data_IF_803497886465
#
_entry.id   IF_803497886465
#
_cell.length_a   1.000
_cell.length_b   1.000
_cell.length_c   1.000
_cell.angle_alpha   90.00
_cell.angle_beta   90.00
_cell.angle_gamma   90.00
#
_symmetry.space_group_name_H-M   'P 1'
#
loop_
_entity.id
_entity.type
_entity.pdbx_description
1 polymer ?
#
# COMPACT_ATOMS: atom_id res chain seq x y z
N UNK A 1 -9.22 -22.21 -10.91
CA UNK A 1 -10.03 -21.46 -10.81
C UNK A 1 -11.09 -20.84 -11.55
N UNK A 2 -12.57 -20.61 -10.67
CA UNK A 2 -13.25 -20.79 -11.50
C UNK A 2 -13.90 -19.26 -12.33
N UNK A 3 -12.61 -18.34 -12.79
CA UNK A 3 -12.61 -16.97 -13.25
C UNK A 3 -11.57 -17.41 -14.15
N UNK A 4 -11.05 -18.37 -14.73
CA UNK A 4 -9.62 -18.25 -15.92
C UNK A 4 -10.82 -19.26 -16.54
N UNK A 5 -11.16 -18.68 -17.79
CA UNK A 5 -12.07 -19.81 -18.49
C UNK A 5 -11.13 -19.31 -20.40
N UNK A 6 -11.48 -20.68 -20.79
CA UNK A 6 -10.63 -21.06 -21.75
C UNK A 6 -11.91 -21.07 -22.74
N UNK A 7 -11.88 -19.58 -23.26
CA UNK A 7 -12.76 -19.47 -24.59
C UNK A 7 -12.60 -20.10 -25.18
N UNK A 8 -11.60 -20.78 -25.72
CA UNK A 8 -11.66 -21.57 -26.95
C UNK A 8 -12.42 -23.23 -27.16
N UNK A 9 -12.26 -23.73 -25.57
CA UNK A 9 -13.04 -24.97 -25.28
C UNK A 9 -14.32 -24.46 -25.30
N UNK A 10 -14.95 -23.35 -24.77
CA UNK A 10 -16.05 -22.97 -24.80
C UNK A 10 -16.85 -22.58 -25.51
N UNK A 11 -16.01 -22.17 -26.93
CA UNK A 11 -16.82 -21.78 -27.86
C UNK A 11 -17.21 -22.86 -28.56
N UNK A 12 -16.12 -24.37 -28.64
CA UNK A 12 -16.80 -25.40 -29.07
C UNK A 12 -17.58 -26.27 -28.89
N UNK A 13 -17.98 -26.00 -26.54
CA UNK A 13 -19.00 -26.49 -26.01
C UNK A 13 -20.21 -25.77 -26.27
N UNK A 14 -20.52 -24.45 -26.69
CA UNK A 14 -21.38 -23.72 -27.08
C UNK A 14 -22.31 -23.90 -28.47
N UNK A 15 -21.32 -25.20 -29.22
CA UNK A 15 -21.75 -25.46 -30.87
C UNK A 15 -22.53 -27.13 -29.98
N UNK A 16 -23.78 -27.03 -30.73
CA UNK A 16 -24.47 -28.36 -30.63
C UNK A 16 -23.25 -29.14 -31.83
N UNK A 17 -23.12 -30.64 -31.61
CA UNK A 17 -22.48 -31.54 -31.91
C UNK A 17 -22.60 -31.53 -33.82
N UNK A 18 -24.32 -31.40 -34.02
CA UNK A 18 -24.21 -31.02 -35.32
C UNK A 18 -24.06 -30.28 -36.02
N UNK A 19 -23.71 -29.48 -35.29
CA UNK A 19 -23.65 -27.88 -36.12
C UNK A 19 -22.09 -27.00 -35.97
N UNK A 20 -21.05 -28.07 -35.43
CA UNK A 20 -19.54 -28.38 -35.17
C UNK A 20 -18.62 -28.67 -36.55
N UNK A 21 -18.84 -27.82 -38.05
CA UNK A 21 -18.16 -27.56 -38.79
C UNK A 21 -17.00 -26.79 -38.42
N UNK A 22 -15.95 -27.14 -39.05
CA UNK A 22 -15.15 -26.66 -39.36
C UNK A 22 -15.05 -24.91 -39.23
N UNK A 23 -15.89 -24.67 -40.85
CA UNK A 23 -16.22 -23.31 -40.82
C UNK A 23 -16.75 -22.89 -39.55
N UNK A 24 -17.96 -23.09 -38.94
CA UNK A 24 -18.61 -22.37 -38.52
C UNK A 24 -17.58 -22.18 -36.66
N UNK A 25 -17.21 -23.10 -36.09
CA UNK A 25 -16.17 -23.02 -35.59
C UNK A 25 -15.50 -22.16 -35.51
N UNK A 26 -14.45 -21.48 -36.80
CA UNK A 26 -13.66 -20.76 -36.84
C UNK A 26 -13.97 -19.40 -36.75
N UNK A 27 -15.00 -19.39 -37.61
CA UNK A 27 -16.15 -18.09 -37.60
C UNK A 27 -16.73 -17.63 -35.98
N UNK A 28 -16.83 -18.86 -35.33
CA UNK A 28 -17.19 -18.19 -33.66
C UNK A 28 -15.99 -17.79 -32.90
N UNK A 29 -14.62 -18.70 -33.22
CA UNK A 29 -13.64 -18.21 -32.62
C UNK A 29 -12.52 -16.76 -33.26
N UNK A 30 -13.13 -16.66 -34.29
CA UNK A 30 -12.99 -14.71 -34.76
C UNK A 30 -13.85 -13.68 -33.78
N UNK A 31 -15.24 -14.08 -33.80
CA UNK A 31 -15.82 -13.46 -32.77
C UNK A 31 -15.51 -13.02 -31.42
N UNK A 32 -14.93 -14.75 -31.19
CA UNK A 32 -14.52 -14.54 -29.12
C UNK A 32 -13.09 -13.76 -29.60
N UNK A 33 -12.55 -13.10 -30.30
CA UNK A 33 -10.81 -12.42 -29.78
C UNK A 33 -11.33 -11.30 -28.88
N UNK A 34 -12.14 -10.47 -29.24
CA UNK A 34 -11.91 -9.25 -28.43
C UNK A 34 -12.52 -9.52 -26.87
N UNK A 35 -13.33 -10.91 -26.82
CA UNK A 35 -13.21 -11.38 -25.28
C UNK A 35 -12.32 -11.93 -24.94
N UNK A 36 -11.51 -12.33 -25.39
CA UNK A 36 -10.09 -13.02 -24.89
C UNK A 36 -9.19 -11.68 -25.18
N UNK A 37 -9.10 -10.63 -25.33
CA UNK A 37 -7.99 -9.59 -25.43
C UNK A 37 -8.81 -8.78 -23.98
N UNK A 38 -10.27 -8.51 -23.85
CA UNK A 38 -10.77 -7.95 -22.57
C UNK A 38 -10.49 -9.36 -21.05
N UNK A 39 -10.59 -10.21 -21.42
CA UNK A 39 -10.23 -11.21 -20.18
C UNK A 39 -8.74 -10.84 -20.16
N UNK A 40 -7.80 -11.17 -21.19
CA UNK A 40 -6.51 -11.07 -20.15
C UNK A 40 -6.20 -9.43 -19.89
N UNK A 41 -6.73 -8.66 -20.60
CA UNK A 41 -6.61 -6.90 -19.98
C UNK A 41 -7.44 -7.22 -18.29
N UNK A 42 -8.21 -8.29 -17.97
CA UNK A 42 -9.33 -7.86 -16.96
C UNK A 42 -8.05 -9.20 -15.66
N UNK A 43 -7.73 -9.61 -16.45
CA UNK A 43 -6.48 -10.52 -15.90
C UNK A 43 -5.25 -9.88 -15.09
N UNK A 44 -4.89 -9.02 -15.67
CA UNK A 44 -3.43 -8.30 -15.91
C UNK A 44 -4.26 -7.31 -14.68
N UNK A 45 -4.94 -6.65 -14.60
CA UNK A 45 -5.48 -5.68 -13.85
C UNK A 45 -5.99 -6.29 -12.33
N UNK A 46 -6.27 -7.29 -12.42
CA UNK A 46 -6.56 -7.87 -11.47
C UNK A 46 -5.55 -8.84 -10.50
N UNK A 47 -4.18 -8.90 -11.12
CA UNK A 47 -2.88 -9.19 -11.04
C UNK A 47 -2.47 -8.36 -9.75
N UNK A 48 -2.26 -6.98 -10.41
CA UNK A 48 -2.18 -5.79 -10.35
C UNK A 48 -2.95 -5.75 -8.76
N UNK A 49 -4.20 -5.83 -8.64
CA UNK A 49 -4.80 -5.44 -7.82
C UNK A 49 -4.70 -6.29 -6.40
N UNK A 50 -4.72 -7.47 -6.42
CA UNK A 50 -4.29 -8.49 -5.74
C UNK A 50 -2.89 -8.16 -5.06
N UNK A 51 -1.91 -7.61 -5.61
CA UNK A 51 -0.27 -7.03 -5.44
C UNK A 51 -0.94 -5.93 -4.18
N UNK A 52 -2.13 -5.05 -4.68
CA UNK A 52 -1.92 -4.26 -3.30
C UNK A 52 -3.39 -4.51 -2.14
N UNK A 53 -3.86 -5.57 -2.61
CA UNK A 53 -4.89 -5.70 -1.22
C UNK A 53 -4.10 -6.74 -0.60
N UNK A 54 -3.20 -7.43 -0.81
CA UNK A 54 -2.44 -8.20 0.07
C UNK A 54 -1.15 -7.33 1.06
N UNK A 55 -1.19 -5.92 0.73
CA UNK A 55 -0.49 -5.20 1.68
C UNK A 55 -1.02 -4.77 2.95
N UNK A 56 -0.93 -4.87 3.90
CA UNK A 56 -1.10 -4.88 5.41
C UNK A 56 -0.94 -3.21 5.47
N UNK A 57 -1.13 -2.46 6.60
CA UNK A 57 -0.89 -1.61 7.25
C UNK A 57 -0.04 -1.62 7.97
N UNK A 58 1.13 -2.68 8.51
CA UNK A 58 2.52 -3.27 9.12
C UNK A 58 3.49 -1.93 8.30
N UNK A 59 4.52 -1.82 9.47
CA UNK A 59 5.27 -0.92 8.77
C UNK A 59 5.88 -1.71 7.85
N UNK A 60 6.72 -2.94 7.95
CA UNK A 60 7.22 -3.76 6.72
C UNK A 60 6.80 -3.72 5.59
N UNK A 61 5.24 -4.27 5.29
CA UNK A 61 4.66 -4.72 4.41
C UNK A 61 4.75 -2.44 3.30
N UNK A 62 4.68 -1.78 4.61
CA UNK A 62 4.49 -0.10 3.72
C UNK A 62 6.33 -0.16 3.53
N UNK A 63 6.85 -0.66 4.28
CA UNK A 63 8.77 -0.28 3.57
C UNK A 63 9.06 -0.87 1.94
N UNK A 64 8.33 -2.39 2.00
CA UNK A 64 8.42 -3.44 1.31
C UNK A 64 7.75 -2.67 0.24
N UNK A 65 6.75 -1.79 0.06
CA UNK A 65 6.38 -1.45 -1.18
C UNK A 65 7.15 -0.37 -1.58
N UNK A 66 7.09 1.11 -0.55
CA UNK A 66 8.31 1.81 -0.86
C UNK A 66 9.66 1.61 -1.43
N UNK A 67 9.91 0.71 -1.73
CA UNK A 67 11.00 0.13 -1.80
C UNK A 67 11.16 -0.38 -2.90
N UNK A 68 10.10 -1.24 -3.47
CA UNK A 68 9.88 -1.78 -4.50
C UNK A 68 9.10 -1.23 -5.81
N UNK A 69 8.92 0.05 -5.30
CA UNK A 69 8.21 0.58 -6.19
C UNK A 69 9.21 1.80 -6.56
N UNK A 70 10.29 2.10 -6.18
CA UNK A 70 11.11 2.48 -6.54
C UNK A 70 12.56 2.14 -6.86
N UNK A 71 12.42 0.81 -6.99
CA UNK A 71 13.31 -0.71 -7.47
C UNK A 71 14.56 -0.12 -6.66
N UNK A 72 14.26 -0.03 -5.14
CA UNK A 72 15.40 0.35 -4.16
C UNK A 72 15.75 -1.28 -3.52
N UNK A 73 17.19 -1.43 -3.06
CA UNK A 73 17.08 -2.53 -1.96
C UNK A 73 16.34 -2.41 -1.14
N UNK A 74 15.84 -3.60 -0.22
CA UNK A 74 15.28 -3.40 0.51
C UNK A 74 16.01 -2.99 2.10
N UNK A 75 15.18 -1.89 2.99
CA UNK A 75 15.42 -0.91 4.16
C UNK A 75 16.32 0.29 3.36
N UNK A 76 16.54 1.13 2.22
CA UNK A 76 16.67 2.42 2.15
C UNK A 76 15.95 3.43 2.52
N UNK A 77 14.56 2.82 1.97
CA UNK A 77 13.48 3.93 2.83
C UNK A 77 13.01 3.17 4.02
N UNK A 78 13.02 3.04 5.50
CA UNK A 78 12.80 2.96 6.38
C UNK A 78 11.66 3.92 7.16
N UNK A 79 10.89 3.16 8.15
CA UNK A 79 9.95 3.83 9.13
C UNK A 79 10.51 3.21 10.48
N UNK A 80 10.87 4.52 11.23
CA UNK A 80 10.82 4.58 12.43
C UNK A 80 9.33 4.90 13.44
N UNK A 81 9.26 3.91 14.11
CA UNK A 81 8.33 4.55 15.26
C UNK A 81 8.63 5.31 16.27
N UNK A 82 8.06 6.47 16.17
CA UNK A 82 8.31 7.34 17.85
C UNK A 82 7.56 5.97 18.76
N UNK A 83 8.09 5.82 19.66
CA UNK A 83 7.49 5.00 20.78
C UNK A 83 7.71 6.38 21.98
N UNK A 84 6.64 7.00 22.46
CA UNK A 84 6.48 8.14 23.28
C UNK A 84 6.48 6.96 24.65
N UNK A 85 8.03 6.85 25.34
CA UNK A 85 7.96 7.00 26.20
C UNK A 85 7.48 7.05 27.43
N UNK A 86 6.66 8.23 27.66
CA UNK A 86 5.72 9.09 28.13
C UNK A 86 4.26 8.42 27.95
N UNK A 87 3.71 7.13 27.44
CA UNK A 87 2.62 6.72 28.03
C UNK A 87 2.42 6.14 29.30
N UNK A 88 2.09 6.79 29.57
CA UNK A 88 1.51 6.36 31.22
C UNK A 88 0.29 4.70 31.27
N UNK A 89 0.64 4.20 31.38
CA UNK A 89 -0.11 2.89 31.64
C UNK A 89 -0.89 3.37 33.06
N UNK A 90 -1.80 3.13 32.90
CA UNK A 90 -2.96 3.22 33.80
C UNK A 90 -2.98 0.95 33.95
N UNK A 91 -2.45 0.71 35.51
CA UNK A 91 -2.68 -0.30 35.90
C UNK A 91 -4.15 -0.63 36.53
N UNK A 92 -4.49 -1.81 36.19
CA UNK A 92 -5.84 -2.12 37.57
C UNK A 92 -5.23 -2.62 38.86
N UNK A 93 -5.75 -2.50 40.03
CA UNK A 93 -5.19 -1.99 41.18
C UNK A 93 -4.86 -3.86 41.35
N UNK A 94 -5.50 -4.75 41.13
CA UNK A 94 -5.17 -5.90 41.22
C UNK A 94 -4.00 -6.83 40.29
N UNK A 95 -3.37 -5.82 39.68
CA UNK A 95 -2.01 -6.35 38.85
C UNK A 95 -0.57 -5.93 39.84
N UNK A 96 -0.78 -5.49 41.02
CA UNK A 96 0.59 -5.02 42.42
C UNK A 96 1.23 -4.45 41.75
N UNK A 97 1.29 -3.15 40.39
CA UNK A 97 2.07 -2.48 40.05
C UNK A 97 1.41 -1.05 40.77
N UNK A 98 2.64 -0.37 41.40
CA UNK A 98 2.25 1.18 41.94
C UNK A 98 1.39 2.07 40.93
N UNK A 99 0.39 1.99 41.49
CA UNK A 99 -0.38 3.16 40.20
C UNK A 99 0.37 4.31 39.85
N UNK A 100 -0.19 4.90 39.03
CA UNK A 100 0.26 5.66 38.38
C UNK A 100 -0.27 6.58 38.92
N UNK A 101 0.43 7.81 39.51
CA UNK A 101 -0.29 8.83 40.21
C UNK A 101 -0.54 9.87 38.86
N UNK A 102 -1.58 10.47 38.74
CA UNK A 102 -1.74 11.60 37.78
C UNK A 102 -1.31 12.76 38.01
N UNK A 103 -0.10 12.65 37.57
CA UNK A 103 0.90 13.92 37.42
C UNK A 103 0.31 14.92 36.25
N UNK A 104 0.73 15.73 36.47
CA UNK A 104 0.02 16.84 35.54
C UNK A 104 0.83 16.68 34.28
N UNK A 105 1.46 15.80 33.84
CA UNK A 105 1.69 15.11 32.33
C UNK A 105 1.02 14.34 31.81
N UNK A 106 -0.10 13.85 32.52
CA UNK A 106 -1.31 12.77 32.16
C UNK A 106 -2.27 14.14 31.62
N UNK A 107 -1.88 14.55 30.76
CA UNK A 107 -2.71 15.65 29.92
C UNK A 107 -4.10 14.97 29.05
N UNK A 108 -5.20 14.93 29.73
CA UNK A 108 -6.42 14.40 28.67
C UNK A 108 -6.56 15.71 27.75
N UNK A 109 -6.37 15.26 26.58
CA UNK A 109 -6.33 16.46 26.22
C UNK A 109 -8.17 16.59 25.58
N UNK A 110 -8.02 17.28 25.13
CA UNK A 110 -10.19 17.61 23.92
C UNK A 110 -9.52 17.46 22.57
N UNK A 111 -10.75 17.12 22.33
CA UNK A 111 -10.25 16.53 20.37
C UNK A 111 -10.36 17.75 20.03
N UNK A 112 -9.06 17.96 19.59
CA UNK A 112 -8.42 19.30 18.91
C UNK A 112 -6.80 20.12 19.64
N UNK A 113 -7.18 19.75 20.77
CA UNK A 113 -5.74 20.10 21.95
C UNK A 113 -4.63 18.80 21.48
N UNK A 114 -5.16 17.47 20.38
CA UNK A 114 -3.75 16.72 20.83
C UNK A 114 -2.38 17.49 19.89
N UNK A 115 -1.33 17.52 20.89
CA UNK A 115 0.10 18.35 20.11
C UNK A 115 0.36 17.15 18.57
N UNK A 116 0.74 17.92 17.59
CA UNK A 116 0.80 17.33 16.41
C UNK A 116 2.04 16.72 16.49
N UNK A 117 2.38 16.04 17.52
CA UNK A 117 3.65 15.08 17.12
C UNK A 117 3.12 13.84 16.27
N UNK A 118 4.30 13.72 15.34
CA UNK A 118 3.95 12.31 14.41
C UNK A 118 3.88 11.18 15.15
N UNK A 119 3.64 10.02 14.83
CA UNK A 119 3.19 8.77 15.63
C UNK A 119 4.76 7.86 15.05
N UNK A 120 5.03 8.19 13.92
CA UNK A 120 6.35 7.66 12.77
C UNK A 120 7.28 8.66 12.18
N UNK A 121 8.37 8.36 11.65
CA UNK A 121 8.92 9.04 11.14
C UNK A 121 9.49 7.79 9.79
N UNK A 122 9.49 8.89 8.45
CA UNK A 122 10.05 7.89 7.50
C UNK A 122 11.31 8.63 6.80
N UNK A 123 12.03 7.84 6.59
CA UNK A 123 13.46 8.25 6.76
C UNK A 123 13.76 7.77 4.57
N UNK A 124 13.71 9.01 4.03
CA UNK A 124 14.11 9.21 2.56
C UNK A 124 15.32 9.63 2.17
N UNK A 125 16.18 8.53 1.27
CA UNK A 125 17.55 8.91 1.05
C UNK A 125 17.57 9.75 0.48
N UNK A 126 18.60 11.37 0.32
CA UNK A 126 18.59 12.43 -0.25
C UNK A 126 18.56 12.14 -1.91
N UNK A 127 18.98 10.63 -2.34
CA UNK A 127 19.71 10.82 -3.67
C UNK A 127 17.54 10.29 -4.82
N UNK A 128 16.68 10.19 -3.60
CA UNK A 128 15.23 10.41 -4.33
C UNK A 128 14.77 11.78 -3.82
N UNK A 129 15.18 12.16 -2.81
CA UNK A 129 14.18 13.86 -2.78
C UNK A 129 15.22 14.71 -2.31
N UNK A 130 16.27 15.74 -2.61
CA UNK A 130 17.11 16.69 -2.32
C UNK A 130 16.23 17.96 -1.10
N UNK A 131 14.95 17.90 -1.35
CA UNK A 131 14.66 19.08 -0.26
C UNK A 131 12.71 18.33 -0.37
N UNK A 132 12.52 18.75 1.11
CA UNK A 132 10.89 18.53 1.41
C UNK A 132 10.10 20.32 0.42
N UNK A 133 11.08 20.86 0.61
CA UNK A 133 10.00 21.90 -0.93
C UNK A 133 10.36 21.35 -2.18
N UNK A 134 9.10 20.75 -2.81
CA UNK A 134 8.70 20.34 -4.45
C UNK A 134 9.32 21.36 -5.42
N UNK A 135 9.43 23.08 -4.96
CA UNK A 135 10.06 23.90 -5.91
C UNK A 135 11.57 23.84 -5.68
N UNK A 136 12.11 23.23 -5.01
CA UNK A 136 13.20 23.16 -4.68
C UNK A 136 14.10 21.69 -4.56
N UNK A 137 13.43 21.14 -5.15
CA UNK A 137 14.14 19.23 -5.54
C UNK A 137 14.25 19.00 -6.61
N UNK A 138 14.85 18.57 -6.92
CA UNK A 138 15.54 18.33 -8.21
C UNK A 138 14.74 17.13 -8.96
N UNK A 139 14.30 16.49 -8.97
CA UNK A 139 12.66 15.65 -9.28
C UNK A 139 11.84 16.66 -9.07
N UNK A 140 11.65 17.69 -8.98
CA UNK A 140 10.05 18.90 -8.37
C UNK A 140 9.13 18.28 -7.63
N UNK A 141 9.34 17.58 -6.94
CA UNK A 141 8.56 16.95 -6.13
C UNK A 141 8.13 15.30 -6.29
N UNK A 142 8.50 15.17 -7.64
CA UNK A 142 7.35 13.80 -8.08
C UNK A 142 7.50 12.76 -7.14
N UNK A 143 9.03 12.05 -6.96
CA UNK A 143 8.98 11.15 -5.82
C UNK A 143 8.42 11.46 -4.22
N UNK A 144 8.74 12.33 -4.26
CA UNK A 144 7.83 12.88 -2.73
C UNK A 144 6.55 12.69 -3.13
N UNK A 145 5.99 13.16 -3.82
CA UNK A 145 4.28 13.17 -4.62
C UNK A 145 3.95 11.78 -4.66
N UNK A 146 4.68 10.82 -5.22
CA UNK A 146 4.32 9.68 -4.81
C UNK A 146 4.25 8.37 -4.02
N UNK A 147 5.80 9.27 -3.20
CA UNK A 147 5.78 8.24 -1.41
C UNK A 147 4.63 9.08 -0.22
N UNK A 148 4.44 9.92 -0.37
CA UNK A 148 3.06 11.28 0.33
C UNK A 148 2.11 9.85 0.06
N UNK A 149 1.78 9.62 -1.68
CA UNK A 149 0.08 9.31 -1.75
C UNK A 149 0.00 7.77 -1.37
N UNK A 150 1.21 6.84 -1.38
CA UNK A 150 1.36 5.75 -1.30
C UNK A 150 1.09 5.64 0.56
N UNK A 151 2.03 6.34 0.88
CA UNK A 151 1.94 6.14 2.82
C UNK A 151 0.25 6.51 2.66
N UNK A 152 -0.31 7.33 2.48
CA UNK A 152 -1.47 8.25 2.86
C UNK A 152 -2.46 6.74 2.41
N UNK A 153 -2.83 6.19 1.49
CA UNK A 153 -3.58 5.04 1.36
C UNK A 153 -2.91 4.13 1.94
N UNK A 154 -2.10 3.39 2.21
CA UNK A 154 -1.86 2.80 3.46
C UNK A 154 -1.37 2.50 4.89
N UNK A 155 -1.20 4.19 5.21
CA UNK A 155 -1.30 4.38 6.62
C UNK A 155 -2.59 4.15 7.28
N UNK A 156 -2.24 3.64 8.67
CA UNK A 156 -3.37 3.56 9.33
C UNK A 156 -4.39 4.87 9.45
N UNK A 157 -5.90 4.72 9.59
CA UNK A 157 -6.28 5.70 9.98
C UNK A 157 -6.30 6.81 11.13
N UNK A 158 -6.15 7.77 11.85
CA UNK A 158 -5.84 9.03 12.52
C UNK A 158 -4.47 8.64 13.13
N UNK A 159 -3.54 7.86 12.53
CA UNK A 159 -2.12 7.94 12.44
C UNK A 159 -1.47 9.40 12.11
N UNK A 160 -0.45 9.73 12.41
CA UNK A 160 0.27 10.80 11.92
C UNK A 160 1.94 10.87 11.51
N UNK A 161 2.42 10.86 10.53
CA UNK A 161 3.55 10.78 10.07
C UNK A 161 4.46 11.94 10.05
N UNK A 162 5.77 12.60 9.90
CA UNK A 162 6.93 12.92 9.44
C UNK A 162 7.69 12.55 8.67
N UNK A 163 8.22 13.30 7.45
CA UNK A 163 9.44 12.56 6.78
C UNK A 163 10.90 13.66 7.37
N UNK A 164 11.74 12.75 7.28
CA UNK A 164 13.17 13.33 7.45
C UNK A 164 14.20 12.70 6.01
N UNK A 165 14.66 13.44 5.38
CA UNK A 165 16.12 13.42 4.53
C UNK A 165 17.23 13.07 5.55
N UNK A 166 17.62 11.95 4.76
CA UNK A 166 19.08 11.51 5.26
C UNK A 166 20.12 11.23 4.22
N UNK A 167 21.33 11.52 4.21
CA UNK A 167 22.20 10.88 3.68
C UNK A 167 22.74 9.45 3.57
N UNK A 168 22.88 8.93 2.29
CA UNK A 168 22.89 7.83 1.98
C UNK A 168 24.00 8.04 1.17
N UNK A 169 25.48 7.36 1.85
CA UNK A 169 26.81 7.00 1.87
C UNK A 169 26.89 5.61 1.72
#
# INVERSE_FOLDING_TARGET
MWYNVDFNKWAVQLLPPILRSKVLVVLLKIMLIPFVQIHAQFMRYRAIIAGRLNVTASIQDIERILNATFFLKSSQIYIEDINDDSKSVLYFSREGQSGVFVNPLLTMWYPGEVPDKPNFIIHIPDFLCTSLNKAEDKYKGQFLTTIINLIDYYKPAGRRYAIRLYDYD
#
